data_IF_781871828832
#
_entry.id   IF_781871828832
#
_cell.length_a   1.000
_cell.length_b   1.000
_cell.length_c   1.000
_cell.angle_alpha   90.00
_cell.angle_beta   90.00
_cell.angle_gamma   90.00
#
_symmetry.space_group_name_H-M   'P 1'
#
loop_
_entity.id
_entity.type
_entity.pdbx_description
1 polymer ?
#
# COMPACT_ATOMS: atom_id res chain seq x y z
N UNK A 1 -12.44 7.40 -7.53
CA UNK A 1 -12.67 5.79 -8.48
C UNK A 1 -12.37 6.04 -9.64
N UNK A 2 -13.33 6.59 -10.31
CA UNK A 2 -13.33 6.72 -11.78
C UNK A 2 -12.35 6.92 -12.37
N UNK A 3 -11.36 8.31 -11.54
CA UNK A 3 -10.31 8.92 -12.30
C UNK A 3 -8.83 8.10 -11.91
N UNK A 4 -8.70 7.30 -11.09
CA UNK A 4 -8.00 6.31 -10.49
C UNK A 4 -7.76 5.05 -11.37
N UNK A 5 -9.02 4.48 -11.86
CA UNK A 5 -8.89 3.40 -12.85
C UNK A 5 -8.97 3.84 -14.26
N UNK A 6 -9.10 5.25 -14.59
CA UNK A 6 -8.36 5.83 -15.98
C UNK A 6 -6.49 6.22 -15.94
N UNK A 7 -6.46 6.39 -14.83
CA UNK A 7 -5.03 6.49 -14.61
C UNK A 7 -4.56 5.45 -14.57
N UNK A 8 -4.91 4.10 -13.89
CA UNK A 8 -4.05 2.98 -14.10
C UNK A 8 -4.52 2.23 -15.38
N UNK A 9 -5.64 2.47 -15.86
CA UNK A 9 -6.08 1.97 -17.49
C UNK A 9 -4.52 2.49 -18.33
N UNK A 10 -4.80 3.95 -18.30
CA UNK A 10 -3.40 4.36 -18.70
C UNK A 10 -2.39 4.04 -18.66
N UNK A 11 -2.20 3.65 -17.74
CA UNK A 11 -0.41 2.79 -17.11
C UNK A 11 -0.46 1.54 -18.07
N UNK A 12 -1.45 0.86 -17.81
CA UNK A 12 -0.97 -0.58 -18.42
C UNK A 12 -1.17 -0.41 -19.96
N UNK A 13 -2.14 0.43 -20.56
CA UNK A 13 -1.84 0.42 -22.02
C UNK A 13 -0.57 1.31 -22.61
N UNK A 14 0.30 1.91 -21.97
CA UNK A 14 1.39 2.18 -22.00
C UNK A 14 2.51 1.53 -21.83
N UNK A 15 2.24 0.90 -20.45
CA UNK A 15 3.60 0.11 -20.04
C UNK A 15 3.37 -1.49 -20.30
N UNK A 16 3.72 -2.14 -21.60
CA UNK A 16 3.22 -3.67 -21.82
C UNK A 16 3.72 -4.72 -21.36
N UNK A 17 4.70 -4.36 -19.91
CA UNK A 17 5.28 -5.30 -19.17
C UNK A 17 4.70 -5.14 -17.82
N UNK A 18 3.82 -4.45 -17.39
CA UNK A 18 2.82 -4.18 -16.47
C UNK A 18 1.46 -4.66 -16.33
N UNK A 19 1.37 -5.41 -15.32
CA UNK A 19 -0.24 -6.09 -14.93
C UNK A 19 -0.82 -5.38 -14.01
N UNK A 20 -2.55 -5.37 -13.70
CA UNK A 20 -2.95 -4.59 -12.73
C UNK A 20 -3.69 -6.48 -11.70
N UNK A 21 -3.64 -6.22 -10.44
CA UNK A 21 -4.59 -7.44 -9.91
C UNK A 21 -4.97 -6.30 -9.15
N UNK A 22 -6.45 -5.88 -9.30
CA UNK A 22 -7.38 -5.08 -8.30
C UNK A 22 -8.74 -6.47 -7.93
N UNK A 23 -8.00 -6.28 -6.32
CA UNK A 23 -9.12 -7.24 -5.38
C UNK A 23 -10.69 -6.09 -4.95
N UNK A 24 -11.40 -6.50 -5.61
CA UNK A 24 -12.34 -5.84 -5.89
C UNK A 24 -13.25 -5.78 -4.84
N UNK A 25 -13.51 -4.55 -3.89
CA UNK A 25 -14.13 -4.32 -3.06
C UNK A 25 -15.92 -4.69 -3.27
N UNK A 26 -16.78 -4.92 -1.95
CA UNK A 26 -18.05 -5.56 -2.27
C UNK A 26 -19.09 -4.67 -2.83
N UNK A 27 -18.32 -3.51 -2.87
CA UNK A 27 -19.46 -2.54 -3.30
C UNK A 27 -19.66 -2.60 -4.99
N UNK A 28 -21.16 -2.64 -5.10
CA UNK A 28 -21.67 -3.09 -6.18
C UNK A 28 -21.39 -1.60 -7.72
N UNK A 29 -21.69 -0.54 -6.88
CA UNK A 29 -21.14 0.62 -7.71
C UNK A 29 -19.96 0.91 -7.94
N UNK A 30 -18.79 -0.06 -7.16
CA UNK A 30 -17.60 0.04 -7.35
C UNK A 30 -17.02 -0.94 -8.52
N UNK A 31 -17.80 -2.02 -8.19
CA UNK A 31 -17.58 -3.03 -9.35
C UNK A 31 -18.16 -2.74 -11.02
N UNK A 32 -19.42 -2.13 -10.75
CA UNK A 32 -19.41 -1.97 -11.89
C UNK A 32 -19.12 -0.83 -12.55
N UNK A 33 -18.02 0.23 -11.90
CA UNK A 33 -17.18 1.05 -12.76
C UNK A 33 -15.77 0.33 -12.58
N UNK A 34 -15.27 -0.52 -11.84
CA UNK A 34 -14.12 -1.18 -12.54
C UNK A 34 -14.58 -2.03 -13.66
N UNK A 35 -15.54 -2.72 -13.79
CA UNK A 35 -15.90 -3.32 -14.80
C UNK A 35 -15.63 -2.96 -16.05
N UNK A 36 -16.34 -1.84 -15.96
CA UNK A 36 -16.43 -0.61 -16.78
C UNK A 36 -15.15 -0.05 -17.82
N UNK A 37 -14.39 0.45 -16.77
CA UNK A 37 -13.22 0.69 -17.58
C UNK A 37 -11.92 -0.20 -17.38
N UNK A 38 -11.90 -0.99 -16.24
CA UNK A 38 -10.97 -1.67 -16.22
C UNK A 38 -11.02 -3.47 -17.11
N UNK A 39 -12.18 -3.79 -16.95
CA UNK A 39 -12.71 -4.89 -17.58
C UNK A 39 -12.28 -5.13 -19.18
N UNK A 40 -11.98 -6.35 -19.84
CA UNK A 40 -11.60 -6.76 -21.05
C UNK A 40 -10.21 -6.54 -21.23
N UNK A 41 -9.25 -6.66 -20.35
CA UNK A 41 -7.92 -6.25 -20.95
C UNK A 41 -7.31 -7.54 -20.40
N UNK A 42 -6.41 -7.75 -21.23
CA UNK A 42 -5.47 -9.57 -20.95
C UNK A 42 -4.47 -9.49 -19.58
N UNK A 43 -4.48 -8.23 -19.12
CA UNK A 43 -3.06 -7.64 -18.08
C UNK A 43 -3.70 -7.03 -17.22
N UNK A 44 -4.95 -7.09 -17.40
CA UNK A 44 -5.53 -6.62 -15.82
C UNK A 44 -6.91 -7.60 -15.19
N UNK A 45 -6.70 -7.32 -14.01
CA UNK A 45 -7.14 -8.80 -12.97
C UNK A 45 -8.14 -8.70 -12.36
N UNK A 46 -9.54 -8.66 -12.17
CA UNK A 46 -10.80 -8.38 -11.16
C UNK A 46 -10.85 -9.21 -10.91
N UNK A 47 -10.57 -9.18 -9.49
CA UNK A 47 -10.71 -10.53 -9.00
C UNK A 47 -11.43 -10.33 -7.47
N UNK A 48 -11.90 -11.45 -7.07
CA UNK A 48 -12.53 -11.42 -5.72
C UNK A 48 -11.62 -10.95 -4.37
N UNK A 49 -12.40 -10.17 -3.16
CA UNK A 49 -11.18 -10.22 -2.06
C UNK A 49 -10.23 -10.95 -1.58
N UNK A 50 -9.30 -10.90 -1.39
CA UNK A 50 -8.26 -11.98 -1.17
C UNK A 50 -8.52 -11.95 0.80
N UNK A 51 -8.06 -12.89 1.22
CA UNK A 51 -7.79 -13.04 2.55
C UNK A 51 -6.35 -12.42 2.90
N UNK A 52 -6.38 -12.42 3.76
CA UNK A 52 -4.94 -11.99 4.62
C UNK A 52 -3.66 -12.51 4.19
N UNK A 53 -3.56 -14.23 3.90
CA UNK A 53 -2.48 -14.63 3.39
C UNK A 53 -2.57 -14.68 2.48
N UNK A 54 -3.09 -14.72 1.36
CA UNK A 54 -3.15 -14.53 -0.07
C UNK A 54 -2.92 -13.13 -0.39
N UNK A 55 -3.19 -11.84 0.17
CA UNK A 55 -3.18 -10.62 0.00
C UNK A 55 -1.22 -10.25 0.41
N UNK A 56 -0.92 -10.38 1.49
CA UNK A 56 0.69 -10.55 2.07
C UNK A 56 1.42 -10.73 0.92
N UNK A 57 0.80 -12.01 0.54
CA UNK A 57 1.72 -12.68 -0.77
C UNK A 57 1.93 -11.78 -1.92
N UNK A 58 0.51 -11.66 -2.26
CA UNK A 58 0.08 -11.13 -3.61
C UNK A 58 1.27 -9.64 -3.48
N UNK A 59 0.48 -8.55 -2.17
CA UNK A 59 2.04 -7.49 -1.88
C UNK A 59 3.31 -8.10 -2.31
N UNK A 60 3.69 -8.79 -1.95
CA UNK A 60 5.16 -9.11 -1.38
C UNK A 60 5.94 -8.93 -3.14
N UNK A 61 5.12 -9.74 -3.88
CA UNK A 61 5.49 -9.87 -5.03
C UNK A 61 5.20 -8.70 -6.24
N UNK A 62 4.42 -7.79 -5.69
CA UNK A 62 4.28 -6.43 -6.26
C UNK A 62 5.12 -5.71 -6.64
N UNK A 63 5.39 -4.75 -7.74
CA UNK A 63 6.25 -3.45 -7.59
C UNK A 63 6.29 -2.39 -7.28
N UNK A 64 4.83 -2.08 -7.15
CA UNK A 64 4.35 -1.05 -5.65
C UNK A 64 2.91 -1.31 -5.96
N UNK A 65 2.57 -0.81 -4.78
CA UNK A 65 0.77 -0.42 -4.37
C UNK A 65 0.14 0.56 -4.78
N UNK A 66 -0.89 0.52 -5.23
CA UNK A 66 -1.54 2.12 -4.85
C UNK A 66 -3.31 1.47 -4.03
N UNK A 67 -3.03 2.68 -3.10
CA UNK A 67 -4.39 1.85 -1.95
C UNK A 67 -4.20 3.43 -1.18
N UNK A 68 -5.83 3.21 -0.51
CA UNK A 68 -6.00 4.37 0.17
C UNK A 68 -6.31 3.75 1.85
N UNK A 69 -5.93 2.06 1.82
CA UNK A 69 -5.91 1.57 3.42
C UNK A 69 -5.18 2.15 4.20
N UNK A 70 -5.21 1.86 4.94
CA UNK A 70 -4.74 2.74 6.70
C UNK A 70 -3.30 1.22 6.47
N UNK A 71 -4.23 0.45 6.79
CA UNK A 71 -3.35 -1.07 7.30
C UNK A 71 -2.72 -1.55 6.11
N UNK A 72 -3.01 -1.40 4.73
CA UNK A 72 -1.43 -1.41 3.95
C UNK A 72 -0.49 -0.55 3.89
N UNK A 73 -1.01 0.77 4.53
CA UNK A 73 0.52 1.93 4.27
C UNK A 73 1.02 1.56 5.22
N UNK A 74 0.69 0.54 6.55
CA UNK A 74 1.76 0.06 7.48
C UNK A 74 2.54 -1.59 7.29
N UNK A 75 1.70 -2.15 6.50
CA UNK A 75 1.77 -3.44 6.05
C UNK A 75 3.07 -3.49 4.84
N UNK A 76 2.73 -2.66 3.51
CA UNK A 76 3.32 -2.85 2.56
C UNK A 76 4.93 -2.37 2.57
N UNK A 77 5.36 -1.41 3.50
CA UNK A 77 6.64 -0.81 3.45
C UNK A 77 7.97 -2.41 4.26
N UNK A 78 6.99 -3.14 5.26
CA UNK A 78 7.54 -4.46 5.70
C UNK A 78 8.16 -5.55 4.51
N UNK A 79 7.40 -5.49 3.16
CA UNK A 79 7.65 -6.14 2.04
C UNK A 79 8.59 -5.49 1.06
N UNK A 80 9.14 -4.16 1.87
CA UNK A 80 9.69 -2.92 0.97
C UNK A 80 9.37 -2.72 -0.33
N UNK A 81 8.15 -2.45 -0.33
CA UNK A 81 7.35 -2.36 -1.40
C UNK A 81 6.46 -0.14 -1.04
N UNK A 82 6.88 -0.28 -2.61
CA UNK A 82 6.64 1.34 -2.27
C UNK A 82 5.00 1.51 -2.38
N UNK A 83 4.35 2.70 -2.09
CA UNK A 83 3.09 2.76 -1.44
C UNK A 83 2.77 4.08 -2.07
N UNK A 84 1.73 4.26 -3.39
CA UNK A 84 1.20 5.61 -3.67
C UNK A 84 -0.01 5.66 -2.48
N UNK A 85 -0.42 6.50 -2.11
CA UNK A 85 -1.37 6.56 -1.16
C UNK A 85 -2.16 7.32 -1.88
N UNK A 86 -4.10 6.46 -2.46
CA UNK A 86 -5.09 7.39 -3.20
C UNK A 86 -6.43 8.36 -2.21
N UNK A 87 -5.42 9.07 -1.37
CA UNK A 87 -6.36 10.13 -0.80
C UNK A 87 -5.45 11.23 -0.30
N UNK A 88 -6.29 12.61 -0.32
CA UNK A 88 -5.70 13.85 0.01
C UNK A 88 -4.84 14.62 0.86
N UNK A 89 -5.54 13.34 2.38
CA UNK A 89 -5.00 13.57 3.49
C UNK A 89 -4.45 12.12 3.60
N UNK A 90 -3.41 12.10 4.95
CA UNK A 90 -3.12 10.50 4.98
C UNK A 90 -3.28 10.82 7.04
N UNK A 91 -3.33 9.82 7.74
CA UNK A 91 -3.17 9.68 8.99
C UNK A 91 -2.29 9.06 9.47
N UNK A 92 -1.28 8.74 8.31
CA UNK A 92 0.05 8.00 8.31
C UNK A 92 1.20 8.99 8.08
N UNK A 93 1.11 10.02 8.55
CA UNK A 93 2.71 11.04 8.40
C UNK A 93 3.60 10.15 8.61
N UNK A 94 4.21 9.36 9.87
CA UNK A 94 5.20 8.75 9.57
C UNK A 94 5.82 8.02 8.22
N UNK A 95 5.13 7.34 7.81
CA UNK A 95 5.22 6.45 6.58
C UNK A 95 5.60 7.60 5.75
N UNK A 96 5.45 8.88 5.62
CA UNK A 96 5.24 9.82 4.44
C UNK A 96 7.11 10.58 4.75
N UNK A 97 7.33 11.09 6.03
CA UNK A 97 8.37 11.32 6.40
C UNK A 97 9.94 10.27 6.12
N UNK A 98 9.51 9.03 6.10
CA UNK A 98 10.43 7.64 6.21
C UNK A 98 10.58 7.23 4.88
N UNK A 99 9.84 7.94 3.64
CA UNK A 99 9.54 8.06 2.42
C UNK A 99 9.00 6.82 1.72
N UNK A 100 8.44 5.81 2.81
CA UNK A 100 7.57 4.41 2.34
C UNK A 100 6.47 5.11 1.35
N UNK A 101 6.15 6.45 1.61
CA UNK A 101 4.29 6.58 1.28
C UNK A 101 4.78 7.64 0.43
N UNK A 102 4.21 8.11 -0.33
CA UNK A 102 4.05 9.32 -1.25
C UNK A 102 2.11 9.59 -1.31
N UNK A 103 1.69 10.54 -0.68
CA UNK A 103 0.68 10.49 -0.88
C UNK A 103 0.21 11.40 -2.36
N UNK A 104 -0.95 11.22 -2.59
CA UNK A 104 -1.06 11.47 -4.26
C UNK A 104 -2.26 12.08 -4.99
N UNK A 105 -3.85 11.70 -3.97
CA UNK A 105 -5.04 11.84 -3.88
C UNK A 105 -5.62 11.22 -4.93
N UNK A 106 -6.52 11.93 -5.80
CA UNK A 106 -7.69 10.78 -6.54
C UNK A 106 -7.59 11.28 -7.53
N UNK A 107 -6.77 12.71 -8.51
CA UNK A 107 -7.27 13.00 -9.43
C UNK A 107 -6.25 11.94 -10.17
N UNK A 108 -6.77 11.83 -11.65
CA UNK A 108 -6.01 11.12 -12.58
C UNK A 108 -4.83 11.13 -13.10
N UNK A 109 -4.90 12.36 -13.68
CA UNK A 109 -3.09 13.31 -13.96
C UNK A 109 -2.09 12.78 -12.42
N UNK A 110 -2.69 13.77 -11.15
CA UNK A 110 -1.47 13.10 -10.58
C UNK A 110 -1.27 11.21 -10.14
N UNK A 111 -2.92 10.70 -9.95
CA UNK A 111 -2.38 9.53 -10.13
C UNK A 111 -1.26 8.38 -10.96
N UNK A 112 -1.49 9.08 -12.53
CA UNK A 112 -1.04 8.48 -13.12
C UNK A 112 0.35 8.98 -13.63
N UNK A 113 0.87 10.14 -12.63
CA UNK A 113 2.35 11.10 -13.01
C UNK A 113 3.19 10.52 -11.93
N UNK A 114 2.51 10.39 -10.69
CA UNK A 114 3.01 9.71 -9.34
C UNK A 114 3.22 7.92 -9.66
N UNK A 115 2.59 7.38 -10.41
CA UNK A 115 3.02 5.48 -10.80
C UNK A 115 3.89 6.03 -11.95
N UNK A 116 4.01 6.89 -12.94
CA UNK A 116 4.70 7.02 -14.14
C UNK A 116 6.09 7.19 -13.88
N UNK A 117 6.26 7.97 -12.56
CA UNK A 117 7.24 8.81 -11.93
C UNK A 117 8.37 7.57 -11.31
N UNK A 118 7.00 6.68 -10.24
CA UNK A 118 8.14 5.24 -9.74
C UNK A 118 8.17 4.36 -10.34
N UNK A 119 7.90 4.13 -11.91
CA UNK A 119 7.62 3.17 -12.80
C UNK A 119 9.08 3.74 -13.78
N UNK A 120 9.70 5.04 -14.26
CA UNK A 120 10.85 5.50 -14.88
C UNK A 120 11.80 5.63 -13.80
N UNK A 121 11.78 6.19 -13.14
CA UNK A 121 12.77 6.30 -11.67
C UNK A 121 13.36 5.36 -10.93
N UNK A 122 14.24 4.28 -11.60
CA UNK A 122 14.89 3.60 -10.47
C UNK A 122 15.50 4.21 -8.74
N UNK A 123 15.74 5.48 -9.02
CA UNK A 123 16.32 5.69 -7.96
C UNK A 123 15.72 6.34 -7.26
N UNK A 124 14.25 6.85 -7.40
CA UNK A 124 13.31 7.36 -6.71
C UNK A 124 12.68 5.80 -5.99
N UNK A 125 12.51 4.64 -6.83
CA UNK A 125 11.90 3.26 -6.65
C UNK A 125 12.95 2.93 -5.76
N UNK A 126 14.76 2.68 -5.63
CA UNK A 126 14.57 2.35 -4.46
C UNK A 126 14.77 2.85 -3.28
N UNK A 127 14.48 4.38 -3.36
CA UNK A 127 14.39 5.47 -2.06
C UNK A 127 13.00 4.84 -1.34
N UNK A 128 12.34 4.63 -2.06
CA UNK A 128 11.14 4.32 -1.56
C UNK A 128 10.60 3.06 -1.16
N UNK A 129 11.71 2.00 -1.79
CA UNK A 129 11.50 0.59 -1.67
C UNK A 129 12.66 0.11 -0.43
N UNK A 130 13.22 0.65 -0.39
CA UNK A 130 14.80 0.53 0.33
C UNK A 130 14.47 1.37 2.21
N UNK A 131 13.68 2.26 2.03
CA UNK A 131 12.86 3.00 2.97
C UNK A 131 12.45 2.16 4.88
N UNK A 132 13.27 2.75 5.64
CA UNK A 132 12.86 1.31 6.94
C UNK A 132 11.11 1.47 7.52
N UNK A 133 10.67 0.80 7.78
CA UNK A 133 9.40 0.97 8.01
C UNK A 133 9.02 1.17 9.37
N UNK A 134 8.72 2.72 9.44
CA UNK A 134 8.60 3.18 10.72
C UNK A 134 7.22 2.89 11.88
N UNK A 135 6.56 2.09 11.50
CA UNK A 135 5.42 0.92 11.65
C UNK A 135 5.78 -0.08 13.00
N UNK A 136 6.77 -0.51 12.67
CA UNK A 136 7.14 -1.83 13.06
C UNK A 136 8.02 -2.83 13.06
N UNK A 137 8.86 -3.40 13.97
CA UNK A 137 9.70 -4.82 13.67
C UNK A 137 8.62 -5.95 13.63
N UNK A 138 8.03 -6.27 14.18
CA UNK A 138 7.36 -7.34 14.04
C UNK A 138 7.18 -8.00 15.72
N UNK A 139 7.42 -7.44 16.30
CA UNK A 139 7.33 -7.18 17.93
C UNK A 139 6.26 -6.22 18.75
N UNK A 140 5.66 -5.89 18.31
CA UNK A 140 4.76 -5.08 18.89
C UNK A 140 3.78 -5.75 19.79
N UNK A 141 3.44 -6.92 19.94
CA UNK A 141 2.57 -8.08 20.28
C UNK A 141 3.16 -8.36 21.99
N UNK A 142 4.98 -8.51 21.47
CA UNK A 142 5.35 -9.02 22.78
C UNK A 142 5.75 -7.93 23.89
N UNK A 143 5.75 -6.76 23.06
CA UNK A 143 5.97 -4.88 24.19
C UNK A 143 4.66 -4.80 24.74
N UNK A 144 3.87 -4.91 24.07
CA UNK A 144 1.94 -4.88 24.58
C UNK A 144 1.92 -5.92 25.46
N UNK A 145 2.71 -7.18 25.57
CA UNK A 145 1.97 -8.01 27.05
C UNK A 145 3.59 -7.49 27.92
N UNK A 146 4.27 -7.65 27.70
CA UNK A 146 6.03 -6.77 28.63
C UNK A 146 5.14 -6.08 29.69
N UNK A 147 4.19 -4.87 28.77
CA UNK A 147 4.00 -3.52 29.07
C UNK A 147 2.81 -4.02 30.23
N UNK A 148 1.95 -4.32 30.07
CA UNK A 148 0.54 -4.92 30.75
C UNK A 148 1.91 -5.82 31.99
N UNK A 149 2.74 -6.45 31.95
CA UNK A 149 3.33 -7.32 33.29
C UNK A 149 3.74 -6.06 33.99
N UNK A 150 4.46 -5.25 33.38
CA UNK A 150 4.87 -4.43 34.20
C UNK A 150 4.15 -3.60 34.86
N UNK A 151 2.68 -2.85 34.12
CA UNK A 151 1.62 -2.18 34.69
C UNK A 151 1.50 -3.19 36.28
N UNK A 152 1.19 -4.42 35.99
CA UNK A 152 0.42 -5.64 37.23
C UNK A 152 1.28 -5.67 38.29
N UNK A 153 2.84 -5.31 38.03
CA UNK A 153 3.85 -4.88 39.09
C UNK A 153 4.33 -6.78 38.68
N UNK A 154 4.36 -7.75 37.43
CA UNK A 154 4.47 -9.39 37.47
C UNK A 154 6.24 -9.24 36.63
N UNK A 155 6.39 -8.20 36.34
CA UNK A 155 7.86 -7.76 36.41
C UNK A 155 8.79 -6.48 36.98
N UNK A 156 9.96 -6.45 37.45
CA UNK A 156 9.75 -5.12 37.77
C UNK A 156 10.68 -4.20 36.83
N UNK A 157 11.63 -4.78 35.47
CA UNK A 157 11.99 -3.82 34.58
C UNK A 157 10.91 -3.70 33.87
N UNK A 158 10.95 -2.32 33.51
CA UNK A 158 9.67 -1.68 32.40
C UNK A 158 10.10 -2.27 30.91
N UNK A 159 10.26 -2.11 30.15
CA UNK A 159 10.41 -2.34 28.91
C UNK A 159 10.46 -0.95 27.72
N UNK A 160 11.33 -1.43 26.77
CA UNK A 160 11.57 -0.20 26.16
C UNK A 160 10.54 0.18 25.37
N UNK A 161 10.57 1.55 24.69
CA UNK A 161 9.66 2.26 23.47
C UNK A 161 10.39 1.21 22.23
N UNK A 162 9.98 1.40 21.15
CA UNK A 162 10.27 1.28 19.95
C UNK A 162 10.99 2.30 19.54
N UNK A 163 11.60 2.41 18.80
CA UNK A 163 12.05 3.57 18.14
C UNK A 163 12.47 3.56 16.33
#
# INVERSE_FOLDING_TARGET
MENIFKAVRRLIDEYTDLALVYPMHKNPKVRDVAHKILGGHDRIELIEPLDVIDFHNFAKQSYFILTDSGGIQEEAPSFNKPVLVLRSVTERPEGVDAGTLKVVGTHEQDVYQAAKELIDDERLYHQMSEASNPYGDGFASERIVNHIKYYLNLITEKPSDFN
#
